data_IF_624814421774
#
_entry.id   IF_624814421774
#
_cell.length_a   1.000
_cell.length_b   1.000
_cell.length_c   1.000
_cell.angle_alpha   90.00
_cell.angle_beta   90.00
_cell.angle_gamma   90.00
#
_symmetry.space_group_name_H-M   'P 1'
#
loop_
_entity.id
_entity.type
_entity.pdbx_description
1 polymer ?
#
# COMPACT_ATOMS: atom_id res chain seq x y z
N UNK A 1 2.18 5.13 -8.70
CA UNK A 1 1.48 6.28 -7.60
C UNK A 1 0.64 5.52 -6.72
N UNK A 2 -0.45 4.85 -7.38
CA UNK A 2 -1.69 4.16 -6.47
C UNK A 2 -1.04 3.39 -5.17
N UNK A 3 -0.37 2.20 -5.76
CA UNK A 3 0.90 1.21 -5.46
C UNK A 3 2.06 2.17 -4.03
N UNK A 4 2.45 3.25 -4.98
CA UNK A 4 3.12 3.90 -3.49
C UNK A 4 2.40 4.49 -2.18
N UNK A 5 1.13 5.51 -2.25
CA UNK A 5 0.18 6.18 -2.15
C UNK A 5 -0.12 4.58 -0.60
N UNK A 6 -0.54 3.68 -1.33
CA UNK A 6 -1.04 2.57 -0.55
C UNK A 6 -0.16 2.20 0.61
N UNK A 7 1.12 1.86 0.09
CA UNK A 7 1.55 1.05 1.10
C UNK A 7 1.86 1.80 1.77
N UNK A 8 2.97 3.61 1.35
CA UNK A 8 2.81 4.34 2.09
C UNK A 8 2.39 4.81 3.35
N UNK A 9 1.08 5.24 2.85
CA UNK A 9 -0.26 5.29 3.81
C UNK A 9 -0.71 3.75 4.87
N UNK A 10 -0.10 2.58 4.37
CA UNK A 10 -0.57 1.54 5.24
C UNK A 10 0.55 1.60 6.46
N UNK A 11 1.96 1.81 6.16
CA UNK A 11 2.93 1.84 6.94
C UNK A 11 3.07 2.78 8.01
N UNK A 12 2.61 4.25 7.81
CA UNK A 12 1.98 5.20 8.70
C UNK A 12 1.03 5.30 9.95
N UNK A 13 -0.09 4.51 8.90
CA UNK A 13 -1.04 4.35 9.52
C UNK A 13 -0.75 2.89 10.97
N UNK A 14 -0.61 2.05 10.32
CA UNK A 14 0.42 0.94 11.31
C UNK A 14 1.54 1.44 12.42
N UNK A 15 2.22 2.65 12.02
CA UNK A 15 3.05 2.94 13.15
C UNK A 15 2.32 3.96 14.20
N UNK A 16 1.08 4.67 13.58
CA UNK A 16 0.64 5.45 14.47
C UNK A 16 -0.48 4.91 15.46
N UNK A 17 -1.11 3.41 14.74
CA UNK A 17 -1.99 2.42 15.98
C UNK A 17 -0.83 1.93 16.83
N UNK A 18 0.19 1.64 16.54
CA UNK A 18 1.31 1.27 17.51
C UNK A 18 1.92 1.72 18.77
N UNK A 19 1.59 3.43 18.55
CA UNK A 19 1.65 4.48 19.54
C UNK A 19 -0.17 4.80 20.33
N UNK A 20 -1.20 4.22 19.74
CA UNK A 20 -2.30 4.32 20.54
C UNK A 20 -2.90 5.25 19.75
N UNK A 21 -2.63 6.04 18.52
CA UNK A 21 -3.38 6.63 17.72
C UNK A 21 -4.23 6.04 17.05
N UNK A 22 -5.84 6.33 17.18
CA UNK A 22 -6.67 5.50 16.00
C UNK A 22 -6.67 5.95 15.13
N UNK A 23 -6.79 4.70 13.86
CA UNK A 23 -6.94 5.73 12.18
C UNK A 23 -7.53 6.70 11.82
N UNK A 24 -9.12 6.85 12.41
CA UNK A 24 -9.89 8.26 12.03
C UNK A 24 -9.24 9.54 12.05
N UNK A 25 -8.52 9.60 13.36
CA UNK A 25 -7.71 10.42 13.61
C UNK A 25 -6.17 10.86 12.60
N UNK A 26 -5.78 9.85 12.61
CA UNK A 26 -4.50 9.86 12.00
C UNK A 26 -4.90 10.69 10.36
N UNK A 27 -6.09 9.78 9.75
CA UNK A 27 -6.48 10.28 8.46
C UNK A 27 -6.94 11.47 8.51
N UNK A 28 -7.78 11.51 9.75
CA UNK A 28 -8.58 13.23 10.14
C UNK A 28 -7.31 14.30 9.66
N UNK A 29 -6.10 14.47 10.00
CA UNK A 29 -5.05 15.12 10.14
C UNK A 29 -4.25 15.42 9.08
N UNK A 30 -3.85 13.88 8.22
CA UNK A 30 -2.98 13.49 7.11
C UNK A 30 -4.08 14.39 5.91
N UNK A 31 -5.17 14.16 5.71
CA UNK A 31 -5.72 14.72 4.97
C UNK A 31 -6.60 16.07 4.57
N UNK A 32 -5.79 16.77 5.84
CA UNK A 32 -6.09 18.78 5.69
C UNK A 32 -4.22 18.83 5.80
N UNK A 33 -3.82 18.17 5.57
CA UNK A 33 -2.15 18.13 5.54
C UNK A 33 -1.44 18.04 3.87
N UNK A 34 -0.12 17.92 3.58
CA UNK A 34 0.43 17.57 2.69
C UNK A 34 0.71 16.30 1.97
N UNK A 35 0.23 15.02 3.15
CA UNK A 35 0.39 14.06 2.83
C UNK A 35 -0.91 13.29 2.30
N UNK A 36 -2.10 14.20 2.05
CA UNK A 36 -3.29 13.91 1.48
C UNK A 36 -2.95 13.42 0.16
N UNK A 37 -3.77 12.11 -0.17
CA UNK A 37 -3.66 11.40 -1.53
C UNK A 37 -4.86 10.55 -1.76
N UNK A 38 -4.86 9.64 -2.55
CA UNK A 38 -5.97 8.16 -2.70
C UNK A 38 -6.06 7.50 -2.23
N UNK A 39 -5.25 6.85 -1.52
CA UNK A 39 -5.23 5.87 -0.22
C UNK A 39 -5.98 6.80 1.27
N UNK A 40 -5.81 7.91 1.54
CA UNK A 40 -5.85 8.35 3.02
C UNK A 40 -7.49 9.08 2.64
N UNK A 41 -7.78 9.70 1.51
CA UNK A 41 -9.19 10.19 1.30
C UNK A 41 -10.39 9.44 0.31
N UNK A 42 -10.03 8.19 0.50
CA UNK A 42 -10.91 7.19 0.08
C UNK A 42 -10.94 5.60 0.13
N UNK A 43 -9.68 5.24 0.04
CA UNK A 43 -9.72 3.41 0.41
C UNK A 43 -9.22 3.35 1.73
N UNK A 44 -8.76 3.91 2.37
CA UNK A 44 -8.32 4.07 4.10
C UNK A 44 -9.76 3.87 4.25
N UNK A 45 -10.66 5.26 4.43
CA UNK A 45 -12.32 5.26 5.22
C UNK A 45 -13.31 4.37 4.52
N UNK A 46 -13.05 3.93 3.05
CA UNK A 46 -14.21 3.43 2.90
C UNK A 46 -13.96 1.73 2.40
N UNK A 47 -12.63 1.41 2.36
CA UNK A 47 -12.53 0.03 2.38
C UNK A 47 -11.41 -1.09 3.45
N UNK A 48 -10.40 -0.05 3.70
CA UNK A 48 -10.00 -0.33 5.45
C UNK A 48 -10.05 -0.53 6.92
N UNK A 49 -10.65 0.71 7.19
CA UNK A 49 -11.01 0.91 8.44
C UNK A 49 -12.53 -0.10 7.91
N UNK A 50 -13.30 -0.29 7.02
CA UNK A 50 -14.65 -1.05 6.98
C UNK A 50 -14.66 -2.82 7.08
N UNK A 51 -12.71 -2.86 7.16
CA UNK A 51 -12.41 -4.40 6.66
C UNK A 51 -13.27 -5.05 5.20
N UNK A 52 -13.54 -4.23 4.22
CA UNK A 52 -14.21 -4.88 2.80
C UNK A 52 -13.44 -4.76 2.00
N UNK A 53 -12.15 -4.41 1.94
CA UNK A 53 -10.96 -4.85 1.00
C UNK A 53 -11.43 -4.80 -0.25
N UNK A 54 -12.60 -4.60 -0.84
CA UNK A 54 -13.26 -4.27 -2.14
C UNK A 54 -13.18 -3.61 -2.75
N UNK A 55 -11.99 -2.60 -2.90
CA UNK A 55 -11.90 -1.62 -3.95
C UNK A 55 -12.02 -2.30 -5.33
N UNK A 56 -11.92 -3.49 -5.79
CA UNK A 56 -12.17 -3.80 -6.81
C UNK A 56 -11.06 -4.03 -8.11
N UNK A 57 -10.06 -4.19 -7.71
CA UNK A 57 -8.63 -4.04 -8.19
C UNK A 57 -7.81 -4.85 -7.48
N UNK A 58 -7.58 -6.38 -8.31
CA UNK A 58 -6.25 -7.38 -7.73
C UNK A 58 -5.75 -6.94 -7.63
N UNK A 59 -4.76 -7.39 -6.55
CA UNK A 59 -3.03 -7.42 -6.11
C UNK A 59 -1.93 -7.65 -7.45
N UNK A 60 -2.56 -9.00 -7.64
CA UNK A 60 -1.65 -9.30 -9.01
C UNK A 60 -1.89 -8.07 -10.09
N UNK A 61 -2.55 -7.40 -10.48
CA UNK A 61 -2.96 -5.95 -11.24
C UNK A 61 -1.65 -5.06 -11.12
N UNK A 62 -1.88 -4.86 -10.08
CA UNK A 62 -1.20 -3.86 -9.68
C UNK A 62 0.22 -4.33 -9.42
N UNK A 63 0.60 -5.63 -8.84
CA UNK A 63 1.95 -6.14 -9.16
C UNK A 63 2.16 -6.00 -10.38
N UNK A 64 1.71 -6.28 -11.50
CA UNK A 64 2.03 -6.16 -12.70
C UNK A 64 2.43 -4.64 -13.69
N UNK A 65 1.87 -3.84 -12.85
CA UNK A 65 1.82 -2.35 -13.20
C UNK A 65 3.24 -1.96 -12.39
N UNK A 66 3.19 -1.78 -11.51
CA UNK A 66 4.80 -1.44 -11.03
C UNK A 66 5.89 -2.16 -11.50
N UNK A 67 5.72 -3.59 -11.39
CA UNK A 67 7.13 -4.56 -12.39
C UNK A 67 7.15 -3.48 -14.02
N UNK A 68 6.30 -3.57 -14.65
CA UNK A 68 6.22 -2.88 -16.13
C UNK A 68 6.87 -1.62 -15.83
N UNK A 69 6.47 -0.81 -15.44
CA UNK A 69 6.77 0.42 -15.04
C UNK A 69 8.30 0.56 -14.59
N UNK A 70 8.53 -0.59 -13.56
CA UNK A 70 10.25 -0.60 -13.57
C UNK A 70 10.92 -1.01 -14.46
N UNK A 71 10.56 -2.28 -15.22
CA UNK A 71 11.29 -2.56 -16.20
C UNK A 71 11.49 -1.04 -17.27
N UNK A 72 10.40 -0.84 -17.69
CA UNK A 72 10.42 0.69 -19.05
C UNK A 72 11.33 1.52 -18.53
N UNK A 73 11.03 1.74 -16.76
CA UNK A 73 12.27 3.12 -16.37
C UNK A 73 13.91 2.73 -16.38
N UNK A 74 13.86 1.61 -16.24
CA UNK A 74 15.12 0.86 -16.11
C UNK A 74 15.97 0.97 -17.41
N UNK A 75 14.89 0.69 -18.90
CA UNK A 75 15.19 0.42 -20.02
C UNK A 75 15.75 1.81 -20.58
N UNK A 76 14.95 2.52 -20.02
CA UNK A 76 15.01 4.08 -20.33
C UNK A 76 16.26 4.69 -19.39
N UNK A 77 16.91 3.97 -19.03
CA UNK A 77 17.76 5.08 -17.56
C UNK A 77 17.21 6.19 -16.89
N UNK A 78 15.88 5.79 -17.01
CA UNK A 78 15.16 6.82 -16.25
C UNK A 78 14.99 6.63 -14.65
N UNK A 79 15.03 7.43 -13.46
CA UNK A 79 15.63 6.98 -12.01
C UNK A 79 14.24 6.58 -11.69
N UNK A 80 14.59 5.05 -11.04
CA UNK A 80 13.70 4.13 -10.62
C UNK A 80 13.91 3.64 -9.38
N UNK A 81 14.27 4.07 -8.24
CA UNK A 81 15.07 3.57 -6.57
C UNK A 81 13.49 3.51 -6.13
N UNK A 82 12.59 4.34 -6.08
CA UNK A 82 11.26 4.13 -6.04
C UNK A 82 10.32 3.08 -6.64
N UNK A 83 10.60 2.77 -7.78
CA UNK A 83 10.08 1.44 -9.01
C UNK A 83 11.14 0.43 -7.92
N UNK A 84 12.05 0.27 -7.91
CA UNK A 84 12.75 -1.02 -7.25
C UNK A 84 12.15 -1.70 -6.39
N UNK A 85 11.79 -0.41 -5.21
CA UNK A 85 11.07 -0.99 -3.83
C UNK A 85 9.97 -1.13 -3.59
N UNK A 86 8.74 -0.42 -4.82
CA UNK A 86 7.74 -0.59 -4.95
C UNK A 86 7.41 -2.16 -5.76
N UNK A 87 8.05 -2.65 -6.80
CA UNK A 87 7.84 -3.96 -7.15
C UNK A 87 8.40 -5.18 -6.26
N UNK A 88 9.65 -4.96 -5.46
CA UNK A 88 9.24 -6.11 -4.28
C UNK A 88 8.53 -5.92 -3.60
N UNK A 89 8.28 -5.19 -3.02
CA UNK A 89 7.05 -5.74 -2.21
C UNK A 89 5.80 -5.92 -2.32
N UNK A 90 5.48 -5.33 -4.24
CA UNK A 90 4.07 -5.87 -4.16
C UNK A 90 3.98 -7.05 -4.88
N UNK A 91 5.57 -7.99 -5.67
CA UNK A 91 5.63 -8.89 -6.03
C UNK A 91 5.45 -9.76 -4.42
N UNK A 92 6.14 -9.68 -3.30
CA UNK A 92 6.06 -10.70 -1.99
C UNK A 92 4.68 -10.24 -1.99
N UNK A 93 3.71 -9.55 -1.09
CA UNK A 93 2.17 -9.49 -1.28
C UNK A 93 1.69 -10.43 -1.57
N UNK A 94 2.00 -9.97 -3.60
CA UNK A 94 1.23 -11.38 -4.26
C UNK A 94 1.31 -12.40 -4.36
N UNK A 95 2.78 -12.79 -3.67
CA UNK A 95 3.20 -14.45 -3.96
C UNK A 95 2.63 -14.79 -2.42
N UNK A 96 2.39 -14.15 -1.18
CA UNK A 96 1.64 -14.53 -0.15
C UNK A 96 -0.02 -14.38 0.01
N UNK A 97 -0.40 -13.26 -1.05
CA UNK A 97 -1.50 -13.43 -1.13
C UNK A 97 -2.54 -13.06 -2.18
N UNK A 98 -2.59 -14.47 -2.73
CA UNK A 98 -2.90 -14.88 -4.27
C UNK A 98 -4.38 -14.30 -4.20
N UNK A 99 -4.85 -13.48 -5.39
CA UNK A 99 -6.67 -13.54 -5.77
C UNK A 99 -6.51 -11.95 -4.77
N UNK A 100 -5.93 -11.68 -3.86
CA UNK A 100 -6.34 -10.28 -2.80
C UNK A 100 -6.92 -9.27 -3.54
N UNK A 101 -7.12 -8.47 -3.32
CA UNK A 101 -7.58 -7.06 -3.34
C UNK A 101 -6.14 -5.87 -3.36
N UNK A 102 -5.82 -5.56 -4.17
CA UNK A 102 -4.68 -4.40 -3.61
C UNK A 102 -4.86 -3.77 -2.62
N UNK A 103 -5.81 -3.45 -1.97
CA UNK A 103 -6.11 -2.63 -0.71
C UNK A 103 -5.49 -3.80 0.47
N UNK A 104 -5.55 -4.61 0.82
CA UNK A 104 -5.12 -6.20 1.07
C UNK A 104 -3.33 -5.84 1.63
N UNK A 105 -2.92 -4.87 0.47
CA UNK A 105 -1.51 -4.37 1.05
C UNK A 105 -1.44 -4.30 2.39
N UNK A 106 -2.36 -3.25 3.32
CA UNK A 106 -2.46 -3.03 4.50
C UNK A 106 -2.60 -4.11 5.78
N UNK A 107 -2.92 -5.43 5.10
CA UNK A 107 -2.37 -6.99 6.07
C UNK A 107 -1.32 -7.50 5.80
N UNK A 108 -0.88 -7.60 4.88
CA UNK A 108 0.48 -7.87 4.20
C UNK A 108 1.81 -6.93 5.55
N UNK A 109 1.76 -5.73 4.99
CA UNK A 109 2.40 -4.89 5.67
C UNK A 109 2.45 -5.08 7.62
N UNK A 110 1.46 -4.97 8.03
CA UNK A 110 0.69 -5.24 9.25
C UNK A 110 1.19 -6.68 9.61
N UNK A 111 1.42 -7.41 9.03
CA UNK A 111 1.44 -8.94 9.42
C UNK A 111 3.35 -9.66 9.47
N UNK A 112 4.05 -8.42 8.40
CA UNK A 112 4.86 -8.16 8.62
C UNK A 112 6.13 -7.50 9.48
N UNK A 113 5.20 -6.33 9.61
CA UNK A 113 5.91 -5.59 11.43
C UNK A 113 5.74 -6.36 12.35
N UNK A 114 5.07 -7.40 12.16
CA UNK A 114 4.96 -8.53 13.69
C UNK A 114 5.99 -9.93 13.73
N UNK A 115 6.68 -9.64 12.77
CA UNK A 115 7.50 -10.77 12.70
C UNK A 115 7.20 -12.60 12.30
N UNK A 116 6.32 -12.50 11.79
CA UNK A 116 5.65 -13.98 11.92
C UNK A 116 5.06 -14.01 10.52
N UNK A 117 6.63 -14.02 9.73
CA UNK A 117 5.79 -14.89 7.97
C UNK A 117 6.18 -16.10 8.66
N UNK A 118 4.74 -17.39 8.95
CA UNK A 118 4.70 -18.43 9.20
C UNK A 118 3.95 -18.79 7.40
#
# INVERSE_FOLDING_TARGET
>A
LSATAMAATSEAIQFGLSHGVNMETILDVVNVSTGRNTATADKFPNRVATETFDAGFALALMTKDVTLYFNEASKSGATNCLGATMTGLWSAANATMPGADFTEIYKYLRDCSDGEVT
#
